data_IF_816008759616
#
_entry.id   IF_816008759616
#
_cell.length_a   1.000
_cell.length_b   1.000
_cell.length_c   1.000
_cell.angle_alpha   90.00
_cell.angle_beta   90.00
_cell.angle_gamma   90.00
#
_symmetry.space_group_name_H-M   'P 1'
#
loop_
_entity.id
_entity.type
_entity.pdbx_description
1 polymer ?
#
# COMPACT_ATOMS: atom_id res chain seq x y z
N UNK A 1 8.39 -6.90 -24.03
CA UNK A 1 7.42 -5.88 -23.99
C UNK A 1 7.90 -4.24 -23.83
N UNK A 2 9.47 -3.94 -23.24
CA UNK A 2 10.25 -2.86 -23.01
C UNK A 2 10.28 -2.15 -24.62
N UNK A 3 10.15 -2.98 -26.04
CA UNK A 3 10.42 -2.39 -26.91
C UNK A 3 8.94 -1.71 -27.21
N UNK A 4 7.93 -1.69 -27.14
CA UNK A 4 6.48 -0.93 -27.08
C UNK A 4 6.74 -0.12 -26.53
N UNK A 5 7.11 0.48 -25.83
CA UNK A 5 7.28 1.60 -24.87
C UNK A 5 7.71 2.73 -25.80
N UNK A 6 6.56 3.54 -25.36
CA UNK A 6 6.62 4.90 -26.84
C UNK A 6 6.72 6.20 -25.81
N UNK A 7 6.70 6.25 -24.77
CA UNK A 7 7.03 7.20 -23.79
C UNK A 7 8.27 7.20 -22.70
N UNK A 8 8.72 8.42 -22.49
CA UNK A 8 10.30 8.64 -21.44
C UNK A 8 9.68 8.16 -20.06
N UNK A 9 9.10 8.12 -19.42
CA UNK A 9 8.90 7.79 -18.32
C UNK A 9 8.30 6.11 -17.95
N UNK A 10 8.48 6.01 -16.52
CA UNK A 10 8.33 4.35 -16.21
C UNK A 10 6.73 4.04 -16.78
N UNK A 11 6.53 3.28 -17.60
CA UNK A 11 5.01 2.78 -17.74
C UNK A 11 4.71 1.37 -17.02
N UNK A 12 3.40 1.64 -16.56
CA UNK A 12 2.60 0.69 -16.15
C UNK A 12 2.00 -0.40 -17.42
N UNK A 13 2.26 -1.62 -16.89
CA UNK A 13 1.53 -2.89 -18.07
C UNK A 13 0.55 -3.92 -17.55
N UNK A 14 -0.75 -3.22 -18.13
CA UNK A 14 -2.14 -3.94 -17.87
C UNK A 14 -2.68 -5.24 -18.52
N UNK A 15 -2.38 -6.16 -17.29
CA UNK A 15 -2.84 -7.46 -18.61
C UNK A 15 -4.86 -7.76 -18.40
N UNK A 16 -4.95 -7.82 -19.48
CA UNK A 16 -6.16 -8.22 -19.74
C UNK A 16 -6.35 -9.47 -20.02
N UNK A 17 -7.22 -10.29 -19.06
CA UNK A 17 -7.52 -11.97 -19.29
C UNK A 17 -9.17 -12.34 -19.48
N UNK A 18 -9.80 -13.04 -20.58
CA UNK A 18 -11.27 -13.17 -20.70
C UNK A 18 -10.75 -14.65 -20.13
N UNK A 19 -11.50 -14.74 -19.28
CA UNK A 19 -12.08 -16.13 -18.32
C UNK A 19 -13.36 -16.57 -18.93
N UNK A 20 -13.54 -17.82 -18.85
CA UNK A 20 -14.62 -18.19 -19.41
C UNK A 20 -16.02 -18.69 -18.07
N UNK A 21 -15.69 -17.74 -17.22
CA UNK A 21 -16.81 -17.92 -16.23
C UNK A 21 -17.88 -16.91 -16.29
N UNK A 22 -18.95 -17.75 -15.64
CA UNK A 22 -19.94 -17.39 -15.60
C UNK A 22 -20.74 -16.31 -14.63
N UNK A 23 -20.38 -15.04 -14.62
CA UNK A 23 -20.57 -14.39 -13.52
C UNK A 23 -21.92 -14.43 -12.61
N UNK A 24 -22.82 -14.50 -13.04
CA UNK A 24 -23.91 -14.67 -12.14
C UNK A 24 -24.07 -16.11 -11.50
N UNK A 25 -23.10 -17.14 -11.66
CA UNK A 25 -23.07 -18.11 -10.96
C UNK A 25 -21.42 -17.95 -9.76
N UNK A 26 -22.40 -17.48 -8.40
CA UNK A 26 -21.17 -16.88 -7.55
C UNK A 26 -19.75 -17.77 -6.82
N UNK A 27 -19.96 -19.47 -7.81
CA UNK A 27 -19.11 -20.35 -7.26
C UNK A 27 -17.71 -19.90 -8.34
N UNK A 28 -18.15 -19.19 -9.97
CA UNK A 28 -17.37 -19.29 -10.81
C UNK A 28 -16.72 -17.47 -10.46
N UNK A 29 -16.96 -17.23 -9.38
CA UNK A 29 -16.33 -16.07 -9.50
C UNK A 29 -15.09 -15.92 -8.68
N UNK A 30 -13.36 -15.47 -9.51
CA UNK A 30 -12.28 -15.77 -9.25
C UNK A 30 -12.16 -14.23 -8.43
N UNK A 31 -11.70 -14.36 -7.10
CA UNK A 31 -11.64 -13.44 -6.08
C UNK A 31 -10.12 -13.93 -5.85
N UNK A 32 -8.56 -13.46 -5.95
CA UNK A 32 -7.56 -13.91 -5.13
C UNK A 32 -6.48 -12.88 -5.27
N UNK A 33 -5.24 -12.80 -3.99
CA UNK A 33 -4.52 -11.86 -3.81
C UNK A 33 -3.07 -12.50 -3.96
N UNK A 34 -2.30 -12.12 -4.88
CA UNK A 34 -1.22 -12.53 -5.39
C UNK A 34 -0.19 -11.74 -4.87
N UNK A 35 0.88 -11.97 -4.15
CA UNK A 35 2.41 -11.51 -3.73
C UNK A 35 3.19 -11.55 -5.17
N UNK A 36 3.33 -10.80 -5.94
CA UNK A 36 4.33 -10.55 -6.76
C UNK A 36 5.57 -10.98 -6.99
N UNK A 37 6.40 -11.88 -7.36
CA UNK A 37 7.86 -12.22 -6.81
C UNK A 37 8.82 -11.01 -6.94
N UNK A 38 8.58 -10.24 -7.46
CA UNK A 38 9.83 -9.21 -7.79
C UNK A 38 8.36 -8.06 -6.88
N UNK A 39 7.39 -8.17 -6.23
CA UNK A 39 6.80 -6.81 -5.86
C UNK A 39 6.10 -6.13 -6.60
N UNK A 40 6.02 -4.50 -6.30
CA UNK A 40 4.82 -3.90 -7.32
C UNK A 40 6.52 -3.08 -7.63
N UNK A 41 7.71 -2.86 -7.73
CA UNK A 41 8.94 -2.56 -8.21
C UNK A 41 9.33 -1.20 -7.30
N UNK A 42 8.13 -0.49 -6.73
CA UNK A 42 8.36 0.56 -5.81
C UNK A 42 8.99 0.10 -4.30
N UNK A 43 9.97 0.21 -3.91
CA UNK A 43 9.98 0.44 -2.18
C UNK A 43 9.20 1.57 -1.55
N UNK A 44 7.54 0.94 -1.45
CA UNK A 44 6.67 1.76 -0.54
C UNK A 44 7.10 1.93 1.06
N UNK A 45 7.54 3.29 1.36
CA UNK A 45 8.21 3.74 2.57
C UNK A 45 6.24 4.16 3.82
N UNK A 46 6.34 3.30 4.83
CA UNK A 46 5.09 2.84 5.14
C UNK A 46 4.95 3.66 6.54
N UNK A 47 4.12 4.80 6.71
CA UNK A 47 4.15 5.39 7.78
C UNK A 47 3.04 4.84 8.48
N UNK A 48 2.97 4.53 10.04
CA UNK A 48 2.15 4.27 10.88
C UNK A 48 1.91 4.70 12.28
N UNK A 49 0.86 5.46 12.20
CA UNK A 49 0.29 6.47 13.23
C UNK A 49 -0.73 5.73 14.31
N UNK A 50 0.36 5.14 15.56
CA UNK A 50 -0.53 4.41 16.44
C UNK A 50 0.08 4.55 18.14
N UNK A 51 -0.66 4.67 18.77
CA UNK A 51 -0.61 4.68 20.16
C UNK A 51 -0.26 3.33 21.11
N UNK A 52 0.93 3.57 22.26
CA UNK A 52 0.73 2.25 23.02
C UNK A 52 1.49 0.74 22.11
N UNK A 53 0.73 -0.14 22.66
CA UNK A 53 1.45 -1.47 22.08
C UNK A 53 1.84 -1.54 20.82
N UNK A 54 0.66 -0.99 19.91
CA UNK A 54 0.31 -1.02 18.52
C UNK A 54 1.37 -0.22 17.91
N UNK A 55 2.31 0.38 18.29
CA UNK A 55 3.62 1.02 17.84
C UNK A 55 4.93 -0.27 17.73
N UNK A 56 4.67 -1.09 18.88
CA UNK A 56 5.93 -2.04 18.95
C UNK A 56 5.42 -3.26 17.96
N UNK A 57 4.51 -3.38 17.87
CA UNK A 57 3.67 -4.49 16.91
C UNK A 57 3.46 -3.77 15.27
N UNK A 58 3.92 -2.73 15.28
CA UNK A 58 4.35 -1.76 13.52
C UNK A 58 5.75 -1.58 13.20
N UNK A 59 6.30 -1.61 14.02
CA UNK A 59 7.48 -1.52 14.38
C UNK A 59 8.27 -3.12 14.04
N UNK A 60 7.91 -4.00 14.42
CA UNK A 60 7.98 -5.22 14.34
C UNK A 60 7.71 -5.63 12.51
N UNK A 61 6.39 -5.20 12.61
CA UNK A 61 5.89 -5.50 11.11
C UNK A 61 6.82 -5.14 9.96
N UNK A 62 7.77 -4.00 10.40
CA UNK A 62 8.51 -3.09 9.07
C UNK A 62 7.97 -2.29 9.23
N UNK A 63 7.24 -1.60 9.83
CA UNK A 63 7.36 0.11 9.37
C UNK A 63 8.32 1.14 9.24
N UNK A 64 8.60 1.65 8.50
CA UNK A 64 9.78 2.84 7.84
C UNK A 64 9.18 3.80 9.19
N UNK A 65 8.27 4.30 9.47
CA UNK A 65 8.45 5.47 10.08
C UNK A 65 7.20 4.81 11.22
N UNK A 66 7.39 4.87 13.02
CA UNK A 66 5.90 4.60 13.48
C UNK A 66 6.22 5.85 14.39
N UNK A 67 4.97 6.08 14.80
CA UNK A 67 4.64 7.71 16.01
C UNK A 67 3.32 7.88 16.09
N UNK A 68 3.11 8.61 17.06
CA UNK A 68 1.45 9.10 17.23
C UNK A 68 1.50 10.89 17.44
N UNK A 69 1.35 11.65 18.01
CA UNK A 69 1.28 12.89 18.04
C UNK A 69 2.13 13.77 17.11
N UNK A 70 3.54 13.19 17.52
CA UNK A 70 4.73 14.15 17.30
C UNK A 70 4.54 13.97 15.70
N UNK A 71 4.44 12.75 15.09
CA UNK A 71 4.65 12.57 13.69
C UNK A 71 4.10 13.45 13.28
N UNK A 72 2.37 12.87 13.48
CA UNK A 72 1.01 14.14 13.21
C UNK A 72 1.85 15.62 13.05
N UNK A 73 2.13 16.21 14.27
CA UNK A 73 2.35 17.32 13.72
C UNK A 73 3.75 17.86 12.86
N UNK A 74 4.35 16.55 12.59
CA UNK A 74 5.48 16.85 11.57
C UNK A 74 4.94 16.38 10.07
N UNK A 75 3.97 15.85 10.08
CA UNK A 75 3.66 15.85 8.73
C UNK A 75 2.51 17.27 8.52
N UNK A 76 1.68 17.67 9.33
CA UNK A 76 1.39 19.18 9.02
C UNK A 76 2.54 19.81 8.83
N UNK A 77 3.77 19.78 9.51
CA UNK A 77 4.69 20.46 8.75
C UNK A 77 5.59 20.88 7.63
N UNK A 78 4.84 19.81 6.87
CA UNK A 78 5.40 19.90 5.55
C UNK A 78 6.07 18.73 4.98
N UNK A 79 6.27 17.46 6.18
CA UNK A 79 7.00 16.10 5.92
C UNK A 79 6.08 15.05 5.11
N UNK A 80 6.55 15.00 3.90
CA UNK A 80 5.34 13.60 2.88
C UNK A 80 6.60 12.62 2.73
N UNK A 81 7.32 12.68 3.52
CA UNK A 81 8.52 11.00 2.77
C UNK A 81 7.66 9.68 3.16
N UNK A 82 6.27 9.25 2.85
CA UNK A 82 6.03 8.45 2.70
C UNK A 82 4.82 8.07 1.76
N UNK A 83 4.94 6.96 1.39
CA UNK A 83 3.79 6.38 0.12
C UNK A 83 2.85 5.97 0.94
N UNK A 84 2.82 5.58 1.84
CA UNK A 84 1.22 5.39 2.45
C UNK A 84 1.73 5.15 4.24
N UNK A 85 0.07 5.69 4.51
CA UNK A 85 0.02 6.39 6.04
C UNK A 85 -1.33 5.12 6.65
N UNK A 86 -0.95 4.35 7.81
CA UNK A 86 -2.15 3.63 8.16
C UNK A 86 -1.84 4.11 9.83
N UNK A 87 -3.63 4.67 10.19
CA UNK A 87 -3.44 5.09 11.36
C UNK A 87 -4.72 3.94 12.54
N UNK A 88 -3.94 4.09 13.62
CA UNK A 88 -5.06 3.57 14.32
C UNK A 88 -6.73 3.93 14.69
N UNK A 89 -7.98 3.27 15.02
CA UNK A 89 -8.83 3.80 14.85
C UNK A 89 -8.57 4.94 16.27
N UNK A 90 -8.31 4.57 17.19
CA UNK A 90 -7.67 5.50 18.70
C UNK A 90 -7.47 7.01 17.80
N UNK A 91 -6.31 6.88 16.99
CA UNK A 91 -5.42 8.30 16.51
C UNK A 91 -6.78 8.83 15.43
N UNK A 92 -7.59 8.46 14.92
CA UNK A 92 -8.73 8.93 13.86
C UNK A 92 -9.70 9.87 14.92
N UNK A 93 -9.41 10.52 15.52
CA UNK A 93 -9.90 11.98 16.78
C UNK A 93 -10.48 12.16 15.08
N UNK A 94 -11.87 12.73 14.72
CA UNK A 94 -12.37 13.44 14.16
C UNK A 94 -12.66 15.37 14.12
#
# INVERSE_FOLDING_TARGET
>A
MKKLSFVKFDESVDLSLRLGVDPKHSDQMVRGTIVLPHGTGKSKTICVIASGEKVKEAEEAGADHVGSEELVEKITKGWADFDSVIATPDMMRS
#
